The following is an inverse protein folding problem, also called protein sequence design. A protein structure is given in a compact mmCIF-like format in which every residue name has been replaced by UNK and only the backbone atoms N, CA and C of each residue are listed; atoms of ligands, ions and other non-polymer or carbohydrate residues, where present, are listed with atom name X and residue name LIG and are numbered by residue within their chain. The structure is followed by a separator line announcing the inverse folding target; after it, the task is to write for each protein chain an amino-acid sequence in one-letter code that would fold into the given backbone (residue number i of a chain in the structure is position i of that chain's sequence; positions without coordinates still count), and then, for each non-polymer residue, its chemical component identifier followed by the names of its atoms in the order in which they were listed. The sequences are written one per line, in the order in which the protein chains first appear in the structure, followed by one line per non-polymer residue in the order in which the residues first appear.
data_IF_835507334121
#
_entry.id   IF_835507334121
#
_cell.length_a   1.000
_cell.length_b   1.000
_cell.length_c   1.000
_cell.angle_alpha   90.00
_cell.angle_beta   90.00
_cell.angle_gamma   90.00
#
_symmetry.space_group_name_H-M   'P 1'
#
loop_
_entity.id
_entity.type
_entity.pdbx_description
1 polymer ?
#
# COMPACT_ATOMS: atom_id res chain seq x y z
N UNK A 1 20.84 -12.03 25.43
CA UNK A 1 22.70 -12.31 25.36
C UNK A 1 22.64 -10.72 25.49
N UNK A 2 23.06 -10.51 27.20
CA UNK A 2 24.13 -9.55 27.68
C UNK A 2 25.21 -8.47 26.61
N UNK A 3 24.94 -7.00 27.01
CA UNK A 3 26.25 -6.45 26.03
C UNK A 3 27.09 -6.59 26.94
N UNK A 4 28.78 -6.45 27.06
CA UNK A 4 29.29 -6.38 27.74
C UNK A 4 30.85 -5.82 27.24
N UNK A 5 31.75 -4.96 27.61
CA UNK A 5 32.28 -3.76 26.95
C UNK A 5 33.86 -4.06 26.82
N UNK A 6 34.62 -3.04 26.00
CA UNK A 6 36.09 -2.87 26.06
C UNK A 6 36.56 -4.16 26.03
N UNK A 7 37.94 -3.81 24.74
CA UNK A 7 39.00 -4.89 24.71
C UNK A 7 39.91 -4.43 23.91
N UNK A 8 40.65 -3.11 24.00
CA UNK A 8 41.55 -2.60 22.76
C UNK A 8 43.22 -4.02 23.27
N UNK A 9 43.57 -4.47 22.17
CA UNK A 9 44.10 -5.23 21.60
C UNK A 9 45.04 -5.09 20.16
N UNK A 10 46.02 -4.02 20.81
CA UNK A 10 47.16 -4.22 19.10
C UNK A 10 47.67 -5.25 19.09
N UNK A 11 48.76 -5.31 18.62
CA UNK A 11 50.22 -5.45 18.66
C UNK A 11 50.84 -4.76 17.62
N UNK A 12 52.15 -3.46 18.36
CA UNK A 12 53.30 -3.90 17.71
C UNK A 12 54.25 -3.36 16.32
N UNK A 13 54.59 -2.73 16.39
CA UNK A 13 55.13 -1.60 15.08
C UNK A 13 56.09 -2.83 14.70
N UNK A 14 56.33 -2.53 12.78
CA UNK A 14 57.50 -2.68 11.95
C UNK A 14 57.85 -1.95 11.00
N UNK A 15 58.17 -0.49 10.72
CA UNK A 15 58.74 0.06 9.97
C UNK A 15 59.98 -0.62 8.56
N UNK A 16 59.72 -1.18 7.61
CA UNK A 16 60.82 -1.58 6.76
C UNK A 16 60.26 -1.49 5.65
N UNK A 17 61.29 -0.50 4.74
CA UNK A 17 61.07 -0.05 3.26
C UNK A 17 61.36 -1.29 2.28
N UNK A 18 60.93 -1.89 1.69
CA UNK A 18 61.41 -2.29 0.03
C UNK A 18 60.30 -1.59 -0.95
N UNK A 19 61.31 -0.67 -2.20
CA UNK A 19 60.96 -0.40 -3.10
C UNK A 19 61.02 -1.31 -4.12
N UNK A 20 60.20 -1.81 -4.90
CA UNK A 20 60.54 -2.81 -6.56
C UNK A 20 59.87 -3.01 -7.48
N UNK A 21 60.32 -2.72 -8.34
CA UNK A 21 59.82 -2.10 -9.62
C UNK A 21 58.96 -3.07 -10.26
N UNK A 22 57.80 -2.49 -10.83
CA UNK A 22 57.63 -2.78 -12.66
C UNK A 22 56.91 -4.16 -12.92
N UNK A 23 56.40 -4.79 -13.19
CA UNK A 23 56.33 -5.59 -14.31
C UNK A 23 54.46 -5.26 -14.98
N UNK A 24 54.75 -4.32 -16.40
CA UNK A 24 54.06 -4.54 -17.29
C UNK A 24 53.53 -5.75 -18.06
N UNK A 25 52.58 -6.32 -17.65
CA UNK A 25 51.52 -7.56 -18.55
C UNK A 25 50.04 -6.93 -18.50
N UNK A 26 50.22 -6.56 -20.02
CA UNK A 26 49.39 -6.52 -21.01
C UNK A 26 48.99 -8.48 -20.58
N UNK A 27 47.70 -8.82 -19.93
CA UNK A 27 47.19 -9.96 -20.63
C UNK A 27 45.73 -9.42 -21.00
N UNK A 28 45.80 -9.52 -22.79
CA UNK A 28 44.89 -9.88 -23.21
C UNK A 28 45.15 -11.40 -23.76
N UNK A 29 44.20 -12.25 -22.78
CA UNK A 29 43.73 -13.61 -23.44
C UNK A 29 42.09 -13.27 -22.71
N UNK A 30 41.83 -13.99 -23.87
CA UNK A 30 39.95 -14.65 -23.65
C UNK A 30 38.90 -13.68 -23.82
N UNK A 31 38.14 -13.66 -24.41
CA UNK A 31 36.55 -13.42 -24.06
C UNK A 31 36.07 -14.53 -23.48
N UNK A 32 35.77 -14.30 -22.48
CA UNK A 32 34.69 -15.06 -21.72
C UNK A 32 33.03 -14.30 -21.32
N UNK A 33 32.01 -14.89 -22.51
CA UNK A 33 31.16 -14.67 -22.88
C UNK A 33 30.27 -15.11 -21.66
N UNK A 34 30.88 -14.27 -20.05
CA UNK A 34 30.26 -14.66 -18.87
C UNK A 34 28.63 -13.94 -18.88
N UNK A 35 27.77 -14.86 -19.82
CA UNK A 35 26.58 -14.66 -18.97
C UNK A 35 26.51 -15.11 -17.68
N UNK A 36 26.65 -13.81 -17.15
CA UNK A 36 26.71 -13.93 -15.44
C UNK A 36 25.66 -13.52 -15.03
N UNK A 37 25.26 -14.18 -14.44
CA UNK A 37 23.97 -13.77 -13.15
C UNK A 37 24.09 -12.39 -13.04
N UNK A 38 23.64 -11.50 -12.98
CA UNK A 38 23.38 -10.07 -13.04
C UNK A 38 22.90 -10.14 -11.64
N UNK A 39 22.91 -10.25 -10.58
CA UNK A 39 22.30 -9.91 -9.23
C UNK A 39 21.57 -9.01 -8.73
N UNK A 40 22.12 -8.03 -9.44
CA UNK A 40 21.56 -6.14 -9.05
C UNK A 40 20.66 -5.95 -10.44
N UNK A 41 20.98 -6.59 -11.37
CA UNK A 41 19.83 -6.12 -12.42
C UNK A 41 18.59 -7.57 -12.05
N UNK A 42 19.40 -8.57 -11.47
CA UNK A 42 17.81 -9.18 -10.86
C UNK A 42 16.91 -8.74 -10.01
N UNK A 43 17.82 -7.96 -8.75
CA UNK A 43 17.24 -7.46 -7.50
C UNK A 43 16.20 -6.13 -8.17
N UNK A 44 16.80 -5.64 -8.85
CA UNK A 44 16.30 -4.26 -9.08
C UNK A 44 14.80 -4.60 -9.65
N UNK A 45 14.63 -6.27 -10.83
CA UNK A 45 13.64 -6.41 -11.21
C UNK A 45 12.51 -6.56 -10.40
N UNK A 46 13.02 -7.38 -9.43
CA UNK A 46 11.99 -7.81 -8.22
C UNK A 46 11.73 -6.40 -6.95
N UNK A 47 12.36 -5.35 -7.35
CA UNK A 47 12.07 -4.62 -6.21
C UNK A 47 11.18 -3.14 -6.64
N UNK A 48 11.22 -2.97 -7.88
CA UNK A 48 10.72 -2.24 -9.02
C UNK A 48 8.89 -2.79 -8.46
N UNK A 49 8.55 -3.83 -8.86
CA UNK A 49 7.02 -4.17 -8.71
C UNK A 49 6.60 -4.41 -7.16
N UNK A 50 7.48 -4.34 -6.43
CA UNK A 50 6.75 -4.74 -4.91
C UNK A 50 6.87 -3.13 -4.62
N UNK A 51 7.65 -1.99 -5.36
CA UNK A 51 7.75 -0.84 -4.58
C UNK A 51 6.47 -0.15 -5.11
N UNK A 52 6.29 -0.24 -6.62
CA UNK A 52 5.08 -0.02 -7.47
C UNK A 52 3.64 -0.50 -6.72
N UNK A 53 3.39 -1.68 -6.52
CA UNK A 53 2.57 -2.13 -5.51
C UNK A 53 2.40 -1.66 -4.59
N UNK A 54 3.28 -1.51 -3.19
CA UNK A 54 3.13 -0.57 -1.92
C UNK A 54 2.89 0.91 -1.90
N UNK A 55 3.34 1.46 -3.09
CA UNK A 55 2.84 2.82 -3.17
C UNK A 55 1.43 3.00 -3.97
N UNK A 56 1.22 2.42 -5.24
CA UNK A 56 0.04 2.60 -5.62
C UNK A 56 -1.02 1.96 -4.16
N UNK A 57 -1.44 0.95 -4.06
CA UNK A 57 -2.27 0.16 -2.96
C UNK A 57 -2.20 1.50 -1.43
N UNK A 58 -0.96 1.77 -1.50
CA UNK A 58 -1.03 3.26 -0.09
C UNK A 58 -1.40 4.21 -0.98
N UNK A 59 -1.78 4.73 -1.99
CA UNK A 59 -2.38 6.15 -2.43
C UNK A 59 -4.21 5.20 -2.63
N UNK A 60 -4.14 4.29 -3.17
CA UNK A 60 -5.25 3.96 -3.02
C UNK A 60 -6.42 4.05 -2.12
N UNK A 61 -5.82 2.83 -1.12
CA UNK A 61 -6.26 3.21 0.45
C UNK A 61 -5.78 4.28 1.53
N UNK A 62 -4.77 4.87 1.38
CA UNK A 62 -4.71 6.38 2.41
C UNK A 62 -5.17 7.62 1.69
N UNK A 63 -5.34 7.40 0.82
CA UNK A 63 -5.28 8.68 -0.22
C UNK A 63 -6.84 8.96 -0.91
N UNK A 64 -6.93 8.05 -1.93
CA UNK A 64 -8.07 8.46 -2.99
C UNK A 64 -9.18 7.80 -2.20
N UNK A 65 -9.45 6.47 -1.60
CA UNK A 65 -10.65 6.29 -1.02
C UNK A 65 -11.08 6.69 0.03
N UNK A 66 -10.35 7.51 1.25
CA UNK A 66 -10.87 7.96 2.00
C UNK A 66 -11.22 9.98 1.66
N UNK A 67 -10.68 10.43 0.90
CA UNK A 67 -10.79 11.70 0.28
C UNK A 67 -12.12 11.47 -0.56
N UNK A 68 -12.19 10.71 -1.40
CA UNK A 68 -13.27 10.47 -2.08
C UNK A 68 -14.73 9.91 -0.97
N UNK A 69 -14.83 9.73 -0.22
CA UNK A 69 -15.43 9.04 1.17
C UNK A 69 -15.80 10.51 1.59
N UNK A 70 -14.56 11.46 2.07
CA UNK A 70 -14.64 12.25 2.79
C UNK A 70 -15.59 13.55 1.74
N UNK A 71 -15.07 13.71 0.51
CA UNK A 71 -15.94 14.43 -0.21
C UNK A 71 -17.74 14.87 -0.17
N UNK A 72 -18.26 13.47 -0.46
CA UNK A 72 -19.65 12.86 0.03
C UNK A 72 -20.42 13.64 0.83
N UNK A 73 -19.42 13.61 1.91
CA UNK A 73 -20.05 13.52 3.31
C UNK A 73 -20.22 15.05 4.08
N UNK A 74 -18.98 15.79 3.93
CA UNK A 74 -18.42 17.54 3.58
C UNK A 74 -19.29 18.31 2.60
N UNK A 75 -19.15 17.96 1.36
CA UNK A 75 -19.50 18.83 0.37
C UNK A 75 -21.07 19.11 -0.03
N UNK A 76 -21.42 19.90 -0.92
CA UNK A 76 -22.88 20.32 -0.52
C UNK A 76 -23.04 21.33 -2.09
N UNK A 77 -22.82 21.01 -3.24
CA UNK A 77 -23.16 21.08 -4.59
C UNK A 77 -23.98 19.94 -5.32
N UNK A 78 -24.26 20.80 -6.38
CA UNK A 78 -24.96 20.06 -7.66
C UNK A 78 -24.29 18.92 -8.31
N UNK A 79 -24.16 17.66 -8.48
CA UNK A 79 -23.28 16.74 -8.71
C UNK A 79 -22.49 15.96 -7.93
N UNK A 80 -22.38 16.39 -6.93
CA UNK A 80 -21.61 15.77 -5.57
C UNK A 80 -21.15 14.48 -5.50
N UNK A 81 -22.66 13.39 -6.61
CA UNK A 81 -22.64 11.86 -6.03
C UNK A 81 -21.52 11.49 -7.27
N UNK A 82 -21.71 12.47 -8.86
CA UNK A 82 -21.05 11.80 -9.82
C UNK A 82 -19.87 12.21 -9.33
N UNK A 83 -19.26 13.25 -9.04
CA UNK A 83 -17.86 13.35 -8.64
C UNK A 83 -17.41 12.78 -7.76
N UNK A 84 -18.18 11.94 -6.62
CA UNK A 84 -17.84 10.75 -5.74
C UNK A 84 -17.22 9.39 -6.64
N UNK A 85 -18.27 9.10 -7.70
CA UNK A 85 -18.06 7.94 -8.40
C UNK A 85 -17.06 8.06 -9.21
N UNK A 86 -16.97 9.08 -9.64
CA UNK A 86 -15.54 8.93 -10.74
C UNK A 86 -14.54 8.92 -9.84
N UNK A 87 -14.14 9.63 -8.61
CA UNK A 87 -13.14 9.40 -7.81
C UNK A 87 -12.80 8.39 -7.26
N UNK A 88 -14.33 7.46 -7.04
CA UNK A 88 -14.09 6.48 -6.57
C UNK A 88 -13.81 5.32 -7.63
N UNK A 89 -14.01 5.34 -8.72
CA UNK A 89 -13.61 4.21 -9.96
C UNK A 89 -12.08 4.66 -9.96
N UNK A 90 -11.71 5.75 -10.31
CA UNK A 90 -10.53 6.06 -10.30
C UNK A 90 -9.45 5.54 -9.59
N UNK A 91 -9.77 5.72 -7.95
CA UNK A 91 -8.95 4.63 -6.78
C UNK A 91 -8.73 3.33 -7.27
N UNK A 92 -10.27 2.53 -7.48
CA UNK A 92 -10.64 1.82 -8.00
C UNK A 92 -9.37 0.97 -9.26
N UNK A 93 -9.50 1.92 -9.84
CA UNK A 93 -8.54 1.82 -11.35
C UNK A 93 -7.20 1.31 -10.66
N UNK A 94 -6.14 2.40 -10.10
CA UNK A 94 -4.95 2.59 -9.29
C UNK A 94 -4.90 0.91 -8.44
N UNK A 95 -5.66 0.48 -7.59
CA UNK A 95 -5.68 -0.50 -6.90
C UNK A 95 -5.97 -1.68 -7.68
N UNK A 96 -6.38 -1.36 -8.98
CA UNK A 96 -6.30 -2.72 -9.87
C UNK A 96 -4.99 -3.12 -10.37
N UNK A 97 -4.49 -1.62 -10.76
CA UNK A 97 -2.75 -1.89 -11.16
C UNK A 97 -2.36 -2.31 -10.26
N UNK A 98 -2.05 -2.25 -8.94
CA UNK A 98 -1.51 -2.61 -7.62
C UNK A 98 -1.46 -4.26 -7.46
N UNK A 99 -3.08 -4.17 -7.31
CA UNK A 99 -3.10 -5.73 -7.48
C UNK A 99 -3.29 -6.82 -8.56
N UNK A 100 -2.62 -6.26 -9.27
CA UNK A 100 -2.34 -6.83 -10.38
C UNK A 100 -0.97 -7.50 -10.55
N UNK A 101 -0.26 -6.20 -10.13
CA UNK A 101 1.01 -6.45 -9.59
C UNK A 101 1.61 -7.65 -8.47
N UNK A 102 0.65 -7.25 -7.75
CA UNK A 102 0.75 -8.36 -6.31
C UNK A 102 0.21 -9.57 -6.48
N UNK A 103 -0.58 -9.58 -7.87
CA UNK A 103 -0.55 -10.82 -8.19
C UNK A 103 0.20 -11.66 -9.14
N UNK A 104 0.84 -10.76 -10.52
CA UNK A 104 2.35 -11.46 -10.41
C UNK A 104 3.33 -11.57 -9.88
N UNK A 105 3.31 -11.12 -8.51
CA UNK A 105 4.73 -11.31 -7.59
C UNK A 105 4.53 -12.82 -6.77
N UNK A 106 3.08 -12.58 -6.48
CA UNK A 106 2.95 -14.38 -5.85
C UNK A 106 3.26 -15.25 -6.87
N UNK A 107 3.44 -15.55 -8.05
CA UNK A 107 3.46 -16.41 -9.38
C UNK A 107 4.97 -16.35 -9.78
N UNK A 108 5.66 -15.28 -9.40
CA UNK A 108 7.23 -14.81 -10.29
C UNK A 108 8.24 -15.03 -9.18
N UNK A 109 7.65 -14.74 -7.39
CA UNK A 109 8.51 -15.12 -6.41
C UNK A 109 8.87 -16.59 -5.62
N UNK A 110 9.99 -16.96 -5.84
CA UNK A 110 10.15 -18.54 -5.45
C UNK A 110 9.67 -18.89 -4.00
N UNK A 111 9.30 -17.74 -2.65
CA UNK A 111 8.28 -17.63 -1.51
C UNK A 111 7.44 -18.00 -1.38
N UNK A 112 6.99 -18.81 -0.42
CA UNK A 112 5.39 -18.89 -0.22
C UNK A 112 4.90 -18.20 0.33
N UNK A 113 4.71 -16.54 -0.19
CA UNK A 113 3.65 -15.52 -0.21
C UNK A 113 2.34 -15.98 0.17
N UNK A 114 1.56 -16.59 0.11
CA UNK A 114 0.25 -17.74 -0.15
C UNK A 114 0.20 -18.17 0.98
N UNK A 115 0.72 -18.29 2.30
CA UNK A 115 0.28 -17.88 3.92
C UNK A 115 0.29 -16.91 4.22
N UNK A 116 0.30 -15.41 3.83
CA UNK A 116 0.30 -14.61 5.38
C UNK A 116 -1.29 -13.75 4.68
N UNK A 117 -1.88 -13.30 5.97
CA UNK A 117 -3.14 -12.75 5.89
C UNK A 117 -2.79 -11.66 5.13
N UNK A 118 -2.20 -10.63 4.66
CA UNK A 118 -1.77 -9.73 3.45
C UNK A 118 -2.66 -9.99 2.12
N UNK A 119 -2.26 -11.09 1.64
CA UNK A 119 -2.95 -11.75 0.13
C UNK A 119 -4.55 -11.97 0.20
N UNK A 120 -4.76 -12.60 1.36
CA UNK A 120 -5.99 -13.20 1.07
C UNK A 120 -6.69 -11.84 1.77
N UNK A 121 -7.00 -11.22 2.61
CA UNK A 121 -7.48 -9.76 3.09
C UNK A 121 -7.37 -8.89 1.65
N UNK A 122 -6.20 -8.70 1.01
CA UNK A 122 -6.15 -7.91 -0.36
C UNK A 122 -7.10 -8.56 -1.70
N UNK A 123 -7.85 -9.81 -1.44
CA UNK A 123 -7.92 -10.46 -2.29
C UNK A 123 -9.60 -10.30 -2.11
N UNK A 124 -10.56 -10.10 -1.02
CA UNK A 124 -11.51 -10.39 -0.15
C UNK A 124 -11.72 -8.79 -0.47
N UNK A 125 -11.08 -7.98 -0.32
CA UNK A 125 -10.82 -6.45 -0.40
C UNK A 125 -11.12 -5.90 -2.13
N UNK A 126 -10.45 -6.17 -2.71
CA UNK A 126 -10.41 -6.52 -4.32
C UNK A 126 -12.17 -6.58 -4.79
N UNK A 127 -12.73 -7.69 -4.50
CA UNK A 127 -13.97 -8.34 -4.27
C UNK A 127 -14.71 -7.43 -3.66
N UNK A 128 -14.82 -7.19 -2.53
CA UNK A 128 -15.79 -6.07 -2.49
C UNK A 128 -15.94 -4.99 -3.03
N UNK A 129 -14.77 -4.06 -3.44
CA UNK A 129 -14.34 -2.69 -3.88
C UNK A 129 -15.17 -2.66 -5.20
N UNK A 130 -15.10 -4.00 -6.05
CA UNK A 130 -15.60 -4.70 -7.75
C UNK A 130 -17.60 -4.36 -7.55
N UNK A 131 -17.83 -4.87 -6.10
CA UNK A 131 -19.64 -5.07 -6.11
C UNK A 131 -20.06 -3.34 -5.62
N UNK A 132 -18.82 -2.58 -5.01
CA UNK A 132 -19.05 -1.23 -4.22
C UNK A 132 -19.58 -0.02 -5.62
N UNK A 133 -19.47 0.20 -6.43
CA UNK A 133 -19.89 1.11 -7.71
C UNK A 133 -21.75 0.66 -8.08
N UNK A 134 -22.00 -1.06 -8.19
CA UNK A 134 -23.47 -1.28 -8.18
C UNK A 134 -24.09 -1.12 -6.91
N UNK A 135 -23.71 -1.23 -6.35
CA UNK A 135 -24.54 -1.16 -4.63
C UNK A 135 -24.19 0.16 -4.57
N UNK A 136 -23.48 1.07 -4.79
CA UNK A 136 -23.67 2.69 -5.08
C UNK A 136 -24.47 3.42 -5.82
N UNK A 137 -24.90 2.93 -7.76
CA UNK A 137 -25.87 3.20 -8.49
C UNK A 137 -27.34 2.87 -7.43
N UNK A 138 -27.38 1.64 -7.10
CA UNK A 138 -29.05 0.80 -6.24
C UNK A 138 -28.87 1.70 -5.47
N UNK A 139 -28.25 1.83 -4.09
CA UNK A 139 -28.04 2.88 -3.55
C UNK A 139 -28.94 4.40 -3.60
N UNK A 140 -28.49 5.23 -4.60
CA UNK A 140 -28.73 6.25 -5.63
C UNK A 140 -30.20 5.89 -5.53
N UNK A 141 -30.52 5.55 -7.25
CA UNK A 141 -31.49 4.74 -7.25
C UNK A 141 -32.56 4.73 -6.15
N UNK A 142 -32.28 3.94 -5.60
CA UNK A 142 -33.66 3.81 -4.02
C UNK A 142 -33.77 4.96 -3.21
N UNK A 143 -32.63 6.01 -3.31
CA UNK A 143 -32.51 6.73 -2.27
C UNK A 143 -33.55 8.06 -2.95
N UNK A 144 -32.82 8.09 -3.94
CA UNK A 144 -34.23 9.19 -5.14
C UNK A 144 -35.57 8.70 -4.62
N UNK A 145 -35.62 7.66 -4.77
CA UNK A 145 -37.35 7.00 -5.32
C UNK A 145 -38.12 6.95 -3.79
N UNK A 146 -37.12 6.47 -2.68
CA UNK A 146 -37.41 6.54 -1.73
C UNK A 146 -37.58 7.31 -0.42
N UNK A 147 -36.67 8.25 -0.56
CA UNK A 147 -36.00 8.97 0.37
C UNK A 147 -35.90 8.71 1.69
N UNK A 148 -35.51 7.40 1.93
CA UNK A 148 -35.55 6.28 2.99
C UNK A 148 -34.43 5.40 2.94
N UNK A 149 -33.56 5.61 3.90
CA UNK A 149 -32.34 4.31 3.90
C UNK A 149 -33.12 2.97 3.28
N UNK A 150 -32.72 2.07 2.56
CA UNK A 150 -33.29 1.36 2.34
C UNK A 150 -31.78 -0.05 2.75
N UNK A 151 -32.26 -1.81 2.88
CA UNK A 151 -31.07 -2.30 3.06
C UNK A 151 -29.80 -2.16 1.72
N UNK A 152 -30.02 -1.69 0.81
CA UNK A 152 -28.64 -1.59 0.00
C UNK A 152 -27.70 -0.40 0.47
N UNK A 153 -28.75 0.94 1.00
CA UNK A 153 -28.22 2.13 1.76
C UNK A 153 -27.54 1.34 2.55
N UNK A 154 -27.54 0.71 3.62
CA UNK A 154 -27.31 0.33 4.73
C UNK A 154 -25.71 -0.51 4.63
N UNK A 155 -26.07 -2.04 3.20
CA UNK A 155 -24.76 -2.29 2.45
C UNK A 155 -23.79 -1.56 1.96
N UNK A 156 -24.07 -0.53 1.02
CA UNK A 156 -22.97 -0.04 0.70
C UNK A 156 -22.12 1.23 1.86
N UNK A 157 -23.00 1.45 2.62
CA UNK A 157 -22.45 2.70 3.44
C UNK A 157 -21.12 1.67 4.57
N UNK A 158 -21.80 0.20 4.90
CA UNK A 158 -20.88 -0.13 5.72
C UNK A 158 -19.64 -1.52 5.41
N UNK A 159 -20.29 -1.82 3.74
CA UNK A 159 -19.13 -2.33 3.19
C UNK A 159 -17.79 -1.44 3.11
N UNK A 160 -18.51 -0.35 2.54
CA UNK A 160 -17.34 0.70 2.00
C UNK A 160 -16.57 1.11 3.36
N UNK A 161 -17.04 1.15 4.77
CA UNK A 161 -16.22 1.41 5.88
C UNK A 161 -15.68 0.04 5.92
N UNK A 162 -16.36 -0.95 6.24
CA UNK A 162 -15.30 -2.13 6.57
C UNK A 162 -13.99 -1.87 5.31
N UNK A 163 -14.39 -1.99 4.15
CA UNK A 163 -13.59 -1.87 3.16
C UNK A 163 -11.89 -1.19 3.10
N UNK A 164 -12.40 0.44 3.03
CA UNK A 164 -11.21 1.18 3.79
C UNK A 164 -10.41 0.99 4.66
N UNK A 165 -10.87 0.66 5.88
CA UNK A 165 -10.24 0.18 7.35
C UNK A 165 -9.52 -0.87 7.05
N UNK A 166 -10.02 -2.36 6.92
CA UNK A 166 -9.19 -3.18 6.23
C UNK A 166 -8.71 -3.37 4.95
N UNK A 167 -8.91 -2.37 3.63
CA UNK A 167 -7.46 -1.99 2.89
C UNK A 167 -6.29 -1.18 3.89
N UNK A 168 -6.57 -0.22 4.49
CA UNK A 168 -5.34 0.44 5.47
C UNK A 168 -4.79 -0.94 6.29
N UNK A 169 -5.16 -1.63 7.08
CA UNK A 169 -4.52 -2.48 7.80
C UNK A 169 -3.86 -3.93 6.76
N UNK A 170 -4.13 -4.13 5.59
CA UNK A 170 -3.78 -4.59 4.69
C UNK A 170 -2.58 -4.02 4.23
N UNK A 171 -2.19 -2.63 3.72
CA UNK A 171 -1.22 -2.09 3.47
C UNK A 171 -0.35 -2.02 4.80
N UNK A 172 -0.84 -1.88 5.92
CA UNK A 172 0.59 -2.11 7.27
C UNK A 172 0.56 -3.53 7.29
N UNK A 173 0.09 -4.45 7.02
CA UNK A 173 0.48 -6.07 6.84
C UNK A 173 1.05 -6.33 5.44
N UNK A 174 1.19 -5.56 4.69
CA UNK A 174 1.93 -5.98 3.33
C UNK A 174 3.24 -5.16 3.77
N UNK A 175 3.51 -4.32 4.65
CA UNK A 175 4.85 -3.34 4.89
C UNK A 175 5.25 -4.29 5.50
N UNK A 176 4.87 -5.04 6.81
CA UNK A 176 5.43 -6.13 7.71
C UNK A 176 5.74 -7.43 6.92
N UNK A 177 5.30 -7.51 5.93
CA UNK A 177 5.35 -9.13 5.07
C UNK A 177 6.80 -8.64 4.56
N UNK A 178 6.95 -7.55 3.69
CA UNK A 178 8.22 -7.22 2.95
C UNK A 178 9.29 -6.99 4.08
N UNK A 179 9.35 -6.37 5.23
CA UNK A 179 10.25 -6.44 6.19
C UNK A 179 10.60 -8.25 6.32
N UNK A 180 9.95 -8.50 7.23
CA UNK A 180 10.08 -10.13 7.40
C UNK A 180 10.54 -11.10 6.87
N UNK A 181 10.42 -11.44 5.52
CA UNK A 181 10.56 -12.04 4.51
C UNK A 181 11.94 -11.52 3.75
N UNK A 182 12.81 -10.20 4.06
CA UNK A 182 13.53 -9.35 3.83
C UNK A 182 13.64 -9.14 2.00
N UNK A 183 12.41 -9.66 1.65
CA UNK A 183 12.48 -9.15 0.10
C UNK A 183 12.71 -6.98 0.03
N UNK A 184 12.24 -6.73 0.94
CA UNK A 184 13.03 -5.13 0.89
C UNK A 184 13.47 -4.89 2.35
N UNK A 185 15.00 -4.13 2.14
CA UNK A 185 15.26 -3.38 3.36
C UNK A 185 14.62 -1.92 3.60
N UNK A 186 12.79 -1.95 4.41
CA UNK A 186 12.31 -1.05 4.78
C UNK A 186 12.77 -0.34 5.96
N UNK A 187 14.12 0.63 5.53
CA UNK A 187 13.99 2.04 6.29
C UNK A 187 13.00 1.81 7.52
N UNK A 188 13.50 2.31 8.67
CA UNK A 188 11.71 2.95 9.59
C UNK A 188 11.23 3.88 9.26
N UNK A 189 11.36 4.56 8.66
CA UNK A 189 11.35 5.97 8.16
C UNK A 189 9.76 6.10 7.10
N UNK A 190 10.06 4.86 6.15
CA UNK A 190 8.76 4.23 5.66
C UNK A 190 7.88 3.82 6.71
N UNK A 191 7.97 3.04 7.12
CA UNK A 191 7.17 2.08 7.90
C UNK A 191 5.77 2.76 9.09
N UNK A 192 7.14 4.16 9.52
CA UNK A 192 6.77 5.54 9.99
C UNK A 192 5.63 6.34 9.23
N UNK A 193 6.20 6.75 8.24
CA UNK A 193 5.36 7.98 6.85
C UNK A 193 4.40 6.99 6.73
N UNK A 194 4.58 5.64 6.06
CA UNK A 194 2.73 5.07 6.61
C UNK A 194 2.03 4.80 6.67
N UNK A 195 2.26 4.79 9.14
CA UNK A 195 2.25 4.24 9.97
C UNK A 195 1.03 5.76 10.36
N UNK A 196 1.45 6.67 10.13
CA UNK A 196 1.87 8.15 10.71
C UNK A 196 0.82 8.61 9.42
N UNK A 197 0.42 8.46 8.42
CA UNK A 197 -0.08 9.19 7.18
C UNK A 197 -1.48 8.07 7.21
N UNK A 198 -1.25 7.08 7.47
CA UNK A 198 -2.76 6.28 6.87
C UNK A 198 -3.39 6.55 8.37
N UNK A 199 -2.73 6.89 10.02
CA UNK A 199 -3.61 6.74 10.78
C UNK A 199 -4.02 8.48 11.13
N UNK A 200 -3.46 9.48 10.70
CA UNK A 200 -4.15 10.44 10.54
C UNK A 200 -5.33 10.13 9.29
N UNK A 201 -4.97 10.10 8.64
CA UNK A 201 -6.45 10.02 7.31
C UNK A 201 -7.54 8.95 7.62
N UNK A 202 -7.57 8.02 8.52
CA UNK A 202 -8.39 6.95 9.28
C UNK A 202 -9.02 8.08 9.96
N UNK A 203 -8.18 8.98 10.91
CA UNK A 203 -9.07 9.46 12.30
C UNK A 203 -9.72 10.87 11.53
N UNK A 204 -9.17 11.40 10.60
CA UNK A 204 -9.94 12.25 9.50
C UNK A 204 -11.52 12.07 8.98
N UNK A 205 -10.78 10.86 8.32
CA UNK A 205 -12.15 10.36 7.53
C UNK A 205 -13.17 9.52 8.82
N UNK A 206 -12.78 9.23 9.91
CA UNK A 206 -13.50 8.77 10.65
C UNK A 206 -14.28 9.78 11.35
N UNK A 207 -13.93 10.79 11.32
CA UNK A 207 -14.51 12.42 12.25
C UNK A 207 -15.50 12.73 10.68
N UNK A 208 -14.94 12.61 9.61
CA UNK A 208 -15.95 13.22 8.65
C UNK A 208 -17.51 12.42 8.11
N UNK A 209 -16.86 10.99 8.86
CA UNK A 209 -18.08 10.22 8.38
C UNK A 209 -19.27 10.09 9.84
N UNK A 210 -18.57 10.63 10.75
CA UNK A 210 -19.31 10.88 12.11
C UNK A 210 -20.05 12.43 12.18
N UNK A 211 -19.51 13.13 11.56
CA UNK A 211 -19.73 14.61 11.17
C UNK A 211 -20.99 14.56 10.02
N UNK A 212 -20.89 13.69 8.76
CA UNK A 212 -22.04 13.66 8.03
C UNK A 212 -23.13 12.81 8.52
N UNK A 213 -22.53 12.04 9.23
CA UNK A 213 -24.34 11.41 9.99
C UNK A 213 -24.96 12.01 10.94
N UNK A 214 -23.94 12.77 11.78
CA UNK A 214 -24.65 13.95 12.36
C UNK A 214 -25.45 14.94 11.88
N UNK A 215 -25.07 15.32 10.60
CA UNK A 215 -25.35 16.48 9.77
C UNK A 215 -26.96 15.88 9.47
N UNK A 216 -26.89 14.84 8.98
CA UNK A 216 -28.05 14.10 8.19
C UNK A 216 -29.20 13.83 9.06
N UNK A 217 -28.79 13.01 10.38
CA UNK A 217 -29.71 13.35 11.67
C UNK A 217 -30.55 14.44 11.86
N UNK A 218 -29.85 15.74 12.31
CA UNK A 218 -30.43 17.03 12.38
C UNK A 218 -31.34 17.15 11.34
N UNK A 219 -31.27 17.34 10.15
CA UNK A 219 -31.77 17.50 9.12
C UNK A 219 -32.99 16.73 8.98
N UNK A 220 -32.95 15.59 9.28
CA UNK A 220 -34.61 15.03 9.97
C UNK A 220 -35.25 14.88 10.84
N UNK A 221 -34.60 15.29 11.82
CA UNK A 221 -35.67 16.55 13.13
C UNK A 221 -36.11 17.39 12.69
N UNK A 222 -35.36 17.97 12.16
CA UNK A 222 -36.01 19.53 11.39
C UNK A 222 -36.98 19.39 10.57
N UNK A 223 -37.47 18.38 9.34
CA UNK A 223 -38.07 18.27 8.79
C UNK A 223 -39.56 17.42 8.77
#
# INVERSE_FOLDING_TARGET
AQIGPGGTYGPGGGNSGGNDNNNNGIINNGGIDNNGFDAAAFLSSRQKPLVAHGVLASLAFVVFFPVGSIMIRIGSFRGLWIAHGIFQIFAYLVYTAAFGIGLWMIQNVPVNLIGYYHHVIGIVVFCVLFFQPILGLMHHYQFKKYNRRTLWSFGHLWLGRLTITLGMINGGLGMLLATTTGFFVLNTGHVIAYGVGAGVMWLAWVVAAVYGERKRARSRREA
#
